data_IF_041806040125
#
_entry.id   IF_041806040125
#
_cell.length_a   1.000
_cell.length_b   1.000
_cell.length_c   1.000
_cell.angle_alpha   90.00
_cell.angle_beta   90.00
_cell.angle_gamma   90.00
#
_symmetry.space_group_name_H-M   'P 1'
#
loop_
_entity.id
_entity.type
_entity.pdbx_description
1 polymer ?
#
# COMPACT_ATOMS: atom_id res chain seq x y z
N UNK A 1 5.90 38.08 -11.36
CA UNK A 1 4.45 37.23 -11.68
C UNK A 1 5.43 35.52 -11.07
N UNK A 2 4.90 34.31 -10.52
CA UNK A 2 4.83 33.51 -9.93
C UNK A 2 6.11 32.78 -10.12
N UNK A 3 7.36 32.83 -9.36
CA UNK A 3 8.51 32.27 -9.39
C UNK A 3 7.63 30.68 -8.70
N UNK A 4 8.60 29.82 -9.40
CA UNK A 4 7.48 27.93 -9.30
C UNK A 4 8.97 27.90 -8.61
N UNK A 5 8.32 27.72 -7.03
CA UNK A 5 9.31 27.30 -6.11
C UNK A 5 9.32 25.40 -6.37
N UNK A 6 10.35 25.26 -6.89
CA UNK A 6 10.78 23.94 -7.21
C UNK A 6 11.53 23.66 -5.83
N UNK A 7 10.31 22.60 -5.14
CA UNK A 7 11.00 22.04 -3.79
C UNK A 7 11.98 20.80 -4.42
N UNK A 8 13.17 21.57 -3.40
CA UNK A 8 14.04 20.47 -3.41
C UNK A 8 14.04 19.40 -3.01
N UNK A 9 14.02 18.20 -3.78
CA UNK A 9 13.74 16.66 -3.14
C UNK A 9 15.35 16.35 -2.69
N UNK A 10 15.72 17.17 -1.60
CA UNK A 10 16.77 16.68 -0.93
C UNK A 10 16.76 16.27 0.61
N UNK A 11 16.59 14.86 1.03
CA UNK A 11 16.85 14.38 2.29
C UNK A 11 16.85 13.09 1.76
N UNK A 12 18.00 12.04 2.26
CA UNK A 12 17.73 11.00 2.44
C UNK A 12 16.85 10.34 3.72
N UNK A 13 15.51 9.45 2.94
CA UNK A 13 15.29 8.79 4.19
C UNK A 13 15.72 7.67 4.70
N UNK A 14 16.67 7.51 5.06
CA UNK A 14 16.92 6.52 5.88
C UNK A 14 15.32 5.59 6.02
N UNK A 15 15.89 4.54 5.82
CA UNK A 15 14.46 3.70 5.93
C UNK A 15 14.72 3.11 7.52
N UNK A 16 14.19 3.70 8.06
CA UNK A 16 13.56 2.91 9.37
C UNK A 16 12.51 1.94 8.97
N UNK A 17 12.71 0.92 9.06
CA UNK A 17 11.29 0.04 8.90
C UNK A 17 10.20 0.52 9.94
N UNK A 18 9.47 1.53 10.08
CA UNK A 18 8.13 1.15 10.57
C UNK A 18 7.70 -0.18 10.26
N UNK A 19 7.22 -0.67 11.80
CA UNK A 19 6.67 -1.65 11.57
C UNK A 19 5.30 -1.75 11.38
N UNK A 20 4.48 -1.33 9.86
CA UNK A 20 3.22 -1.49 9.84
C UNK A 20 2.34 -2.27 10.30
N UNK A 21 1.47 -1.94 11.21
CA UNK A 21 0.54 -3.07 12.25
C UNK A 21 -0.99 -3.07 10.52
N UNK A 22 -1.02 -4.20 10.50
CA UNK A 22 -2.15 -4.33 10.00
C UNK A 22 -3.31 -5.02 10.47
N UNK A 23 -4.55 -4.51 10.77
CA UNK A 23 -6.10 -5.25 11.35
C UNK A 23 -6.49 -6.64 10.34
N UNK A 24 -5.51 -6.75 9.30
CA UNK A 24 -6.18 -8.31 8.08
C UNK A 24 -5.32 -8.10 7.45
N UNK A 25 -5.51 -9.51 6.88
CA UNK A 25 -4.25 -9.96 6.26
C UNK A 25 -5.34 -10.71 4.93
N UNK A 26 -4.97 -10.65 4.02
CA UNK A 26 -5.10 -11.22 2.54
C UNK A 26 -4.35 -11.88 1.50
N UNK A 27 -5.09 -13.40 1.40
CA UNK A 27 -4.08 -14.22 0.71
C UNK A 27 -4.30 -14.44 -0.70
N UNK A 28 -4.54 -14.11 -1.49
CA UNK A 28 -4.08 -14.52 -2.68
C UNK A 28 -5.14 -13.46 -4.12
N UNK A 29 -4.66 -12.92 -4.84
CA UNK A 29 -5.15 -11.95 -6.13
C UNK A 29 -5.89 -12.30 -6.48
N UNK A 30 -6.89 -13.30 -6.71
CA UNK A 30 -7.92 -13.92 -7.40
C UNK A 30 -9.08 -13.16 -6.78
N UNK A 31 -10.46 -13.21 -7.74
CA UNK A 31 -11.53 -12.37 -7.66
C UNK A 31 -12.07 -12.35 -6.41
N UNK A 32 -12.03 -13.42 -5.65
CA UNK A 32 -12.49 -13.28 -3.75
C UNK A 32 -11.70 -12.76 -3.20
N UNK A 33 -10.43 -12.47 -2.93
CA UNK A 33 -9.01 -11.68 -2.20
C UNK A 33 -9.41 -10.17 -2.93
N UNK A 34 -9.55 -10.11 -4.36
CA UNK A 34 -9.71 -8.31 -4.38
C UNK A 34 -10.94 -8.30 -4.06
N UNK A 35 -12.18 -8.55 -3.93
CA UNK A 35 -13.44 -8.65 -3.40
C UNK A 35 -13.59 -8.26 -2.06
N UNK A 36 -12.90 -8.95 -1.09
CA UNK A 36 -12.55 -8.86 0.23
C UNK A 36 -11.60 -7.49 0.32
N UNK A 37 -10.62 -7.61 -0.36
CA UNK A 37 -9.61 -5.65 -0.34
C UNK A 37 -10.44 -4.49 -0.37
N UNK A 38 -11.19 -4.40 -1.45
CA UNK A 38 -12.46 -3.00 -1.80
C UNK A 38 -13.28 -3.24 -0.59
N UNK A 39 -13.57 -4.45 0.11
CA UNK A 39 -14.66 -4.20 1.04
C UNK A 39 -14.22 -3.98 2.37
N UNK A 40 -13.26 -4.11 2.87
CA UNK A 40 -11.97 -3.99 3.70
C UNK A 40 -11.30 -2.90 3.89
N UNK A 41 -11.43 -2.13 2.71
CA UNK A 41 -10.63 -1.04 1.86
C UNK A 41 -12.07 0.08 2.23
N UNK A 42 -12.91 -0.39 1.62
CA UNK A 42 -14.36 0.56 2.07
C UNK A 42 -14.68 0.97 3.53
N UNK A 43 -14.38 -0.03 4.51
CA UNK A 43 -14.56 -0.42 5.25
C UNK A 43 -13.59 0.84 6.96
N UNK A 44 -12.21 1.19 5.95
CA UNK A 44 -11.28 1.63 6.47
C UNK A 44 -10.83 0.95 7.39
N UNK A 45 -10.23 -0.48 6.80
CA UNK A 45 -9.40 -1.21 7.38
C UNK A 45 -8.46 -1.60 6.93
N UNK A 46 -6.86 -1.54 7.95
CA UNK A 46 -5.74 -1.51 7.22
C UNK A 46 -5.49 -2.55 6.86
N UNK A 47 -5.15 -3.23 5.46
CA UNK A 47 -5.18 -4.52 4.93
C UNK A 47 -3.81 -4.54 4.27
N UNK A 48 -3.11 -6.17 4.68
CA UNK A 48 -1.87 -6.61 3.46
C UNK A 48 -2.78 -7.34 2.58
N UNK A 49 -2.69 -7.14 1.19
CA UNK A 49 -3.12 -8.11 0.32
C UNK A 49 -1.76 -8.84 -0.37
N UNK A 50 -1.66 -10.31 -0.02
CA UNK A 50 -0.40 -10.94 -0.65
C UNK A 50 -0.60 -11.86 -1.49
N UNK A 51 -0.12 -11.85 -2.78
CA UNK A 51 -0.51 -12.91 -3.82
C UNK A 51 0.69 -13.63 -4.71
N UNK A 52 0.80 -14.07 -5.22
CA UNK A 52 2.15 -15.10 -5.84
C UNK A 52 1.65 -14.80 -6.90
N UNK A 53 2.49 -14.27 -7.80
CA UNK A 53 2.59 -14.06 -9.10
C UNK A 53 2.28 -15.30 -10.35
N UNK A 54 1.24 -15.75 -11.12
CA UNK A 54 0.87 -16.36 -11.72
C UNK A 54 1.99 -16.08 -13.02
N UNK A 55 2.71 -17.41 -12.78
CA UNK A 55 4.61 -17.64 -13.82
C UNK A 55 3.60 -18.04 -15.18
N UNK A 56 3.57 -17.98 -16.57
CA UNK A 56 3.53 -18.27 -17.62
C UNK A 56 4.63 -18.92 -18.50
#
# INVERSE_FOLDING_TARGET
>A
MSVVLIKPKTSSKKETKEEKIYDAIIIGGGPAGLTAGIYLSRARINTLLIEKPFLV
#
